data_IF_304503208475
#
_entry.id   IF_304503208475
#
_cell.length_a   1.000
_cell.length_b   1.000
_cell.length_c   1.000
_cell.angle_alpha   90.00
_cell.angle_beta   90.00
_cell.angle_gamma   90.00
#
_symmetry.space_group_name_H-M   'P 1'
#
loop_
_entity.id
_entity.type
_entity.pdbx_description
1 polymer ?
#
# COMPACT_ATOMS: atom_id res chain seq x y z
N UNK A 1 -23.75 34.86 10.66
CA UNK A 1 -23.24 34.09 11.50
C UNK A 1 -22.96 32.60 10.54
N UNK A 2 -21.08 32.33 10.32
CA UNK A 2 -20.67 31.08 9.62
C UNK A 2 -21.31 29.76 10.19
N UNK A 3 -22.19 29.25 9.09
CA UNK A 3 -22.44 27.79 9.67
C UNK A 3 -21.57 26.84 9.13
N UNK A 4 -21.70 25.63 9.93
CA UNK A 4 -20.25 24.63 9.80
C UNK A 4 -20.60 24.34 7.97
N UNK A 5 -21.56 24.05 7.55
CA UNK A 5 -21.42 24.08 6.40
C UNK A 5 -20.58 24.88 5.28
N UNK A 6 -20.88 26.04 5.25
CA UNK A 6 -20.02 27.53 5.14
C UNK A 6 -18.72 27.32 4.81
N UNK A 7 -18.34 26.62 6.47
CA UNK A 7 -17.27 26.33 6.80
C UNK A 7 -16.13 25.50 6.28
N UNK A 8 -17.18 24.30 6.12
CA UNK A 8 -16.46 22.96 5.28
C UNK A 8 -16.04 23.48 3.88
N UNK A 9 -17.22 24.76 3.15
CA UNK A 9 -16.75 24.81 1.89
C UNK A 9 -15.77 26.00 1.83
N UNK A 10 -15.21 26.32 2.96
CA UNK A 10 -14.33 27.37 2.49
C UNK A 10 -12.70 26.29 3.37
N UNK A 11 -12.65 25.48 3.58
CA UNK A 11 -11.49 24.84 3.59
C UNK A 11 -11.05 24.21 2.54
N UNK A 12 -11.43 24.09 1.35
CA UNK A 12 -10.74 23.37 0.21
C UNK A 12 -10.10 25.09 -0.73
N UNK A 13 -10.92 26.01 -0.46
CA UNK A 13 -9.78 27.04 -0.94
C UNK A 13 -8.62 27.39 -0.49
N UNK A 14 -8.28 26.78 0.80
CA UNK A 14 -7.13 26.93 1.33
C UNK A 14 -6.38 25.42 1.40
N UNK A 15 -6.24 24.66 0.72
CA UNK A 15 -5.75 23.26 0.43
C UNK A 15 -6.38 22.42 1.31
N UNK A 16 -6.86 22.09 1.92
CA UNK A 16 -7.58 21.58 3.27
C UNK A 16 -8.87 20.91 3.18
N UNK A 17 -8.83 19.52 2.57
CA UNK A 17 -9.43 18.62 2.44
C UNK A 17 -10.30 17.56 3.36
N UNK A 18 -9.43 17.99 4.10
CA UNK A 18 -9.81 16.69 5.35
C UNK A 18 -10.07 18.09 7.09
N UNK A 19 -10.63 17.38 7.86
CA UNK A 19 -10.88 17.77 9.07
C UNK A 19 -11.24 16.91 10.15
N UNK A 20 -11.32 17.33 11.61
CA UNK A 20 -11.72 16.23 12.55
C UNK A 20 -13.02 16.85 12.90
N UNK A 21 -13.27 16.41 14.36
CA UNK A 21 -14.11 16.76 14.72
C UNK A 21 -14.01 17.69 15.73
N UNK A 22 -12.86 17.68 15.88
CA UNK A 22 -12.38 18.58 17.15
C UNK A 22 -12.32 19.79 16.67
N UNK A 23 -11.91 20.11 15.19
CA UNK A 23 -11.41 21.29 14.57
C UNK A 23 -12.76 22.04 14.54
N UNK A 24 -13.85 21.13 14.44
CA UNK A 24 -15.51 21.73 14.41
C UNK A 24 -15.45 22.39 15.75
N UNK A 25 -15.11 21.83 16.30
CA UNK A 25 -16.28 22.15 17.99
C UNK A 25 -15.20 23.67 18.62
N UNK A 26 -13.61 23.38 18.44
CA UNK A 26 -13.20 24.57 17.95
C UNK A 26 -13.31 25.66 17.32
N UNK A 27 -14.00 25.70 16.37
CA UNK A 27 -14.68 26.88 15.48
C UNK A 27 -15.89 27.18 16.08
N UNK A 28 -16.54 26.33 16.32
CA UNK A 28 -17.81 26.75 16.66
C UNK A 28 -18.58 26.47 18.29
N UNK A 29 -17.45 27.11 19.32
CA UNK A 29 -17.26 27.14 20.61
C UNK A 29 -18.73 27.21 21.44
N UNK A 30 -19.86 27.78 20.91
CA UNK A 30 -21.20 27.86 21.16
C UNK A 30 -22.08 27.18 21.13
N UNK A 31 -21.68 25.97 20.02
CA UNK A 31 -22.51 25.16 19.79
C UNK A 31 -22.40 23.87 20.74
N UNK A 32 -23.80 23.13 20.92
CA UNK A 32 -23.20 21.61 21.38
C UNK A 32 -23.04 20.88 20.84
N UNK A 33 -22.27 19.52 21.38
CA UNK A 33 -21.77 18.51 20.52
C UNK A 33 -23.14 17.75 20.00
N UNK A 34 -23.79 17.85 20.36
CA UNK A 34 -25.11 16.87 19.67
C UNK A 34 -25.59 17.62 18.65
N UNK A 35 -25.23 19.44 18.48
CA UNK A 35 -26.05 19.95 17.48
C UNK A 35 -24.85 19.91 16.60
N UNK A 36 -23.53 19.86 16.80
CA UNK A 36 -22.02 19.62 15.37
C UNK A 36 -22.24 18.18 14.82
N UNK A 37 -22.70 17.20 15.67
CA UNK A 37 -23.10 15.86 15.10
C UNK A 37 -24.24 15.97 14.19
N UNK A 38 -25.06 16.91 14.56
CA UNK A 38 -26.28 16.55 13.94
C UNK A 38 -26.17 17.43 12.13
N UNK A 39 -25.39 18.38 12.64
CA UNK A 39 -24.42 19.14 11.40
C UNK A 39 -23.90 18.60 10.50
N UNK A 40 -23.00 17.76 11.13
CA UNK A 40 -22.25 16.76 10.46
C UNK A 40 -22.46 15.27 9.83
N UNK A 41 -24.16 15.06 10.40
CA UNK A 41 -24.47 14.04 9.95
C UNK A 41 -25.27 14.34 8.57
N UNK A 42 -25.95 15.67 8.37
CA UNK A 42 -26.51 16.16 7.11
C UNK A 42 -25.53 16.05 6.19
N UNK A 43 -24.19 16.72 6.83
CA UNK A 43 -23.47 17.42 5.71
C UNK A 43 -22.93 15.72 4.74
N UNK A 44 -23.03 14.36 5.68
CA UNK A 44 -22.87 13.28 4.58
C UNK A 44 -23.65 12.59 4.57
N UNK A 45 -24.69 12.80 4.43
CA UNK A 45 -25.90 12.80 3.95
C UNK A 45 -26.22 13.19 2.74
N UNK A 46 -25.99 13.98 2.78
CA UNK A 46 -25.87 15.39 1.22
C UNK A 46 -24.49 14.71 0.49
N UNK A 47 -23.57 13.72 0.96
CA UNK A 47 -22.56 13.40 -0.17
C UNK A 47 -21.35 14.80 -0.09
N UNK A 48 -21.44 15.33 1.07
CA UNK A 48 -20.34 16.81 1.12
C UNK A 48 -19.31 16.78 1.33
N UNK A 49 -19.56 15.46 2.36
CA UNK A 49 -18.30 14.74 3.10
C UNK A 49 -18.48 13.54 3.58
N UNK A 50 -17.64 12.60 3.20
CA UNK A 50 -17.47 11.27 3.98
C UNK A 50 -16.89 11.07 5.38
N UNK A 51 -16.69 9.91 6.30
CA UNK A 51 -16.01 9.44 7.39
C UNK A 51 -15.76 8.61 6.98
N UNK A 52 -14.34 8.29 6.79
CA UNK A 52 -13.68 6.94 6.60
C UNK A 52 -13.47 6.59 7.88
N UNK A 53 -13.38 7.51 9.13
CA UNK A 53 -13.11 7.31 10.52
C UNK A 53 -14.14 7.65 11.41
N UNK A 54 -14.13 7.40 12.58
CA UNK A 54 -14.93 8.23 13.66
C UNK A 54 -14.18 9.73 14.14
N UNK A 55 -14.82 10.52 14.02
CA UNK A 55 -14.25 12.31 14.22
C UNK A 55 -13.55 12.31 13.47
N UNK A 56 -12.72 11.93 12.21
CA UNK A 56 -12.24 12.33 10.75
C UNK A 56 -13.32 12.17 10.09
N UNK A 57 -13.11 13.45 8.40
CA UNK A 57 -14.08 14.14 7.78
C UNK A 57 -13.43 13.99 6.51
N UNK A 58 -13.40 14.15 5.25
CA UNK A 58 -13.06 14.29 4.11
C UNK A 58 -13.99 14.73 3.48
N UNK A 59 -13.78 16.14 2.79
CA UNK A 59 -14.86 17.05 1.85
C UNK A 59 -14.50 16.20 0.28
N UNK A 60 -15.53 16.07 -0.21
CA UNK A 60 -16.22 15.68 -1.32
C UNK A 60 -15.68 16.57 -2.50
N UNK A 61 -14.98 16.75 -3.42
CA UNK A 61 -14.77 17.74 -4.68
C UNK A 61 -16.03 17.63 -5.43
N UNK A 62 -16.99 18.27 -6.16
CA UNK A 62 -17.52 18.55 -6.69
C UNK A 62 -17.58 17.26 -8.22
N UNK A 63 -16.35 17.20 -8.44
CA UNK A 63 -15.89 16.03 -9.43
C UNK A 63 -16.27 14.35 -9.16
N UNK A 64 -16.30 14.37 -7.59
CA UNK A 64 -16.47 12.88 -7.38
C UNK A 64 -17.64 12.94 -6.41
N UNK A 65 -18.49 14.18 -6.21
CA UNK A 65 -19.88 13.40 -5.94
C UNK A 65 -20.84 12.85 -6.34
N UNK A 66 -20.32 12.47 -7.93
CA UNK A 66 -21.29 11.26 -8.40
C UNK A 66 -20.83 10.37 -8.79
N UNK A 67 -19.35 10.09 -7.71
CA UNK A 67 -19.21 8.69 -7.60
C UNK A 67 -18.90 8.45 -6.65
N UNK A 68 -19.38 9.58 -5.53
CA UNK A 68 -19.67 9.22 -3.81
C UNK A 68 -18.45 8.87 -2.43
N UNK A 69 -17.54 8.70 -3.48
CA UNK A 69 -16.10 8.93 -2.64
C UNK A 69 -15.18 9.30 -3.60
N UNK A 70 -14.08 9.78 -3.10
CA UNK A 70 -12.84 10.54 -3.45
C UNK A 70 -11.31 9.05 -2.92
N UNK A 71 -10.62 8.95 -4.19
CA UNK A 71 -9.47 8.17 -3.86
C UNK A 71 -8.79 8.33 -2.61
N UNK A 72 -8.91 6.99 -1.99
CA UNK A 72 -7.21 7.10 -1.08
C UNK A 72 -6.19 8.09 -0.80
N UNK A 73 -5.71 8.07 -1.63
CA UNK A 73 -4.82 9.08 -2.25
C UNK A 73 -5.02 10.77 -1.43
N UNK A 74 -6.56 10.87 -1.81
CA UNK A 74 -6.53 12.39 -0.83
C UNK A 74 -6.59 12.86 0.49
N UNK A 75 -6.67 11.31 1.54
CA UNK A 75 -6.80 11.35 2.80
C UNK A 75 -6.10 10.84 3.69
N UNK A 76 -5.12 9.73 2.99
CA UNK A 76 -5.22 8.93 3.80
C UNK A 76 -3.96 9.26 4.96
N UNK A 77 -2.92 10.05 4.08
CA UNK A 77 -1.91 10.72 5.03
C UNK A 77 -2.10 11.57 5.62
N UNK A 78 -3.11 12.44 6.25
CA UNK A 78 -3.91 12.92 7.15
C UNK A 78 -4.79 12.37 8.10
N UNK A 79 -5.73 11.26 7.66
CA UNK A 79 -5.72 9.83 8.60
C UNK A 79 -4.83 9.21 9.45
N UNK A 80 -3.42 8.98 8.60
CA UNK A 80 -2.99 7.95 9.66
C UNK A 80 -1.93 9.05 10.17
N UNK A 81 -1.48 10.64 9.67
CA UNK A 81 -1.47 11.51 10.94
C UNK A 81 -1.85 11.34 11.98
N UNK A 82 -3.71 11.74 11.56
CA UNK A 82 -4.30 11.60 12.96
C UNK A 82 -4.58 11.08 13.66
N UNK A 83 -4.20 9.57 13.45
CA UNK A 83 -3.85 8.36 14.17
C UNK A 83 -3.08 8.35 14.94
N UNK A 84 -2.20 8.92 14.30
CA UNK A 84 -0.30 9.12 15.35
C UNK A 84 0.44 7.71 14.73
N UNK A 85 -0.46 7.64 13.47
CA UNK A 85 0.50 5.84 12.84
C UNK A 85 1.70 6.07 11.54
N UNK A 86 2.42 5.65 11.70
CA UNK A 86 3.41 5.23 10.63
C UNK A 86 2.63 4.75 9.45
N UNK A 87 2.70 4.80 8.10
CA UNK A 87 2.01 3.98 6.87
C UNK A 87 2.48 3.69 5.70
N UNK A 88 2.65 2.46 4.90
CA UNK A 88 3.12 2.89 3.53
C UNK A 88 2.20 2.30 2.59
N UNK A 89 2.03 2.75 1.44
CA UNK A 89 1.33 2.26 0.45
C UNK A 89 1.82 0.63 -0.34
N UNK A 90 1.26 0.00 -0.41
CA UNK A 90 2.03 -1.41 -0.31
C UNK A 90 1.54 -2.13 -1.45
N UNK A 91 2.26 -3.27 -1.95
CA UNK A 91 1.59 -4.67 -3.28
C UNK A 91 1.01 -3.70 -4.25
N UNK A 92 0.13 -4.09 -5.02
CA UNK A 92 -0.56 -4.05 -6.01
C UNK A 92 -0.99 -2.12 -6.20
N UNK A 93 -1.06 -1.94 -4.92
CA UNK A 93 -1.25 -0.39 -4.99
C UNK A 93 -0.14 0.29 -5.32
N UNK A 94 0.95 0.14 -4.20
CA UNK A 94 2.25 0.68 -4.58
C UNK A 94 2.94 0.21 -5.99
N UNK A 95 2.28 -0.39 -6.62
CA UNK A 95 2.93 -0.77 -7.80
C UNK A 95 2.19 -0.33 -9.54
N UNK A 96 1.25 0.24 -8.72
CA UNK A 96 0.64 1.07 -9.72
C UNK A 96 1.30 3.17 -9.44
N UNK A 97 1.65 2.97 -9.00
CA UNK A 97 2.46 4.55 -8.36
C UNK A 97 3.81 4.34 -8.93
N UNK A 98 4.03 3.24 -9.10
CA UNK A 98 5.32 2.88 -9.95
C UNK A 98 4.88 2.37 -11.84
N UNK A 99 3.94 3.00 -12.05
CA UNK A 99 3.27 1.92 -13.34
C UNK A 99 3.02 1.30 -13.72
N UNK A 100 3.19 -0.37 -12.77
CA UNK A 100 3.70 -1.52 -13.27
C UNK A 100 1.85 -1.91 -12.46
N UNK A 101 0.88 -1.49 -13.25
CA UNK A 101 -0.32 -2.26 -13.00
C UNK A 101 -1.02 -1.26 -14.30
N UNK A 102 -1.56 -2.07 -15.26
CA UNK A 102 -2.70 -1.49 -16.08
C UNK A 102 -4.46 -1.26 -15.53
N UNK A 103 -4.05 -1.71 -14.05
CA UNK A 103 -5.76 -1.79 -13.72
C UNK A 103 -5.80 -1.16 -12.35
N UNK A 104 -6.17 -0.10 -11.99
CA UNK A 104 -6.43 0.62 -10.93
C UNK A 104 -6.85 -0.33 -9.67
N UNK A 105 -6.27 -1.05 -8.85
CA UNK A 105 -6.43 -2.34 -7.81
C UNK A 105 -7.71 -1.43 -7.10
N UNK A 106 -9.09 -2.38 -7.22
CA UNK A 106 -10.42 -2.81 -6.85
C UNK A 106 -10.57 -2.73 -5.14
N UNK A 107 -9.11 -2.79 -4.31
CA UNK A 107 -8.26 -2.65 -3.36
C UNK A 107 -7.16 -1.87 -2.94
N UNK A 108 -7.55 -0.99 -1.69
CA UNK A 108 -6.63 -0.09 -1.52
C UNK A 108 -5.10 -0.67 -0.45
N UNK A 109 -4.41 -0.99 -0.63
CA UNK A 109 -3.61 -1.92 0.35
C UNK A 109 -2.30 -0.58 0.85
N UNK A 110 -2.75 -0.95 2.26
CA UNK A 110 -1.70 -0.17 2.95
C UNK A 110 -1.34 -1.13 4.29
N UNK A 111 -0.07 -0.49 4.61
CA UNK A 111 0.81 -1.12 5.28
C UNK A 111 0.88 -0.40 6.36
N UNK A 112 0.93 -0.91 7.67
CA UNK A 112 1.03 -0.62 8.80
C UNK A 112 1.60 -0.70 9.63
N UNK A 113 2.03 -0.26 10.99
CA UNK A 113 2.76 -1.54 12.40
C UNK A 113 1.27 -1.44 13.25
N UNK A 114 1.87 -2.43 13.90
CA UNK A 114 0.38 -2.80 15.44
C UNK A 114 0.36 -1.71 16.15
N UNK A 115 -1.29 -2.20 16.38
CA UNK A 115 -1.66 -2.50 16.69
C UNK A 115 -2.62 -2.67 14.91
N UNK A 116 -3.21 -3.96 14.96
CA UNK A 116 -3.53 -4.33 13.45
C UNK A 116 -5.21 -2.98 13.40
N UNK A 117 -5.66 -2.75 12.10
CA UNK A 117 -6.42 -2.02 11.98
C UNK A 117 -7.78 -2.85 11.06
N UNK A 118 -8.83 -2.56 11.54
CA UNK A 118 -10.06 -3.08 10.54
C UNK A 118 -9.76 -2.15 9.26
N UNK A 119 -9.75 -2.98 8.02
CA UNK A 119 -10.57 -2.42 6.80
C UNK A 119 -11.60 -1.91 6.84
N UNK A 120 -11.55 -0.56 6.18
CA UNK A 120 -12.17 0.34 6.26
C UNK A 120 -13.07 0.65 4.93
N UNK A 121 -14.09 -0.19 4.35
CA UNK A 121 -15.28 -0.14 3.54
C UNK A 121 -16.43 0.77 3.49
N UNK A 122 -16.18 1.59 2.31
CA UNK A 122 -17.34 2.03 1.93
C UNK A 122 -18.30 1.26 0.97
N UNK A 123 -19.40 2.09 0.10
CA UNK A 123 -20.07 1.53 -1.11
C UNK A 123 -18.96 1.51 -1.96
N UNK A 124 -18.05 2.77 -2.24
CA UNK A 124 -17.26 2.26 -3.63
C UNK A 124 -16.10 2.71 -3.36
N UNK A 125 -15.24 2.00 -1.68
CA UNK A 125 -14.12 2.05 -1.61
C UNK A 125 -14.03 0.81 -0.34
N UNK A 126 -12.31 0.56 -1.01
CA UNK A 126 -12.19 -0.41 0.07
C UNK A 126 -10.48 -0.30 0.57
N UNK A 127 -10.53 0.10 1.82
CA UNK A 127 -8.75 -0.03 1.93
C UNK A 127 -8.62 -1.25 2.85
N UNK A 128 -7.14 -2.13 2.78
CA UNK A 128 -6.84 -3.28 3.51
C UNK A 128 -5.82 -2.58 3.90
N UNK A 129 -5.60 -3.40 5.53
CA UNK A 129 -4.64 -2.95 6.31
C UNK A 129 -3.79 -4.06 6.73
N UNK A 130 -2.65 -3.91 6.09
CA UNK A 130 -1.71 -5.05 6.24
C UNK A 130 -0.96 -4.50 7.73
N UNK A 131 -0.04 -5.32 8.24
CA UNK A 131 0.20 -5.09 9.47
C UNK A 131 2.01 -6.17 9.88
N UNK A 132 2.67 -5.11 9.67
CA UNK A 132 4.09 -5.25 9.56
C UNK A 132 4.94 -4.70 10.75
N UNK A 133 5.67 -5.87 11.85
CA UNK A 133 5.95 -5.31 12.67
C UNK A 133 6.56 -4.12 12.97
N UNK A 134 7.59 -3.60 11.66
CA UNK A 134 8.08 -2.36 11.55
C UNK A 134 8.19 -1.95 10.08
N UNK A 135 8.10 -0.41 10.10
CA UNK A 135 7.97 0.10 8.52
C UNK A 135 9.39 0.34 8.44
N UNK A 136 9.79 -0.04 7.63
CA UNK A 136 11.45 -0.02 6.68
C UNK A 136 11.49 1.64 6.48
N UNK A 137 11.58 2.45 7.20
CA UNK A 137 11.16 3.72 6.79
C UNK A 137 12.37 4.68 5.38
N UNK A 138 13.54 4.01 5.61
CA UNK A 138 14.82 4.06 4.46
C UNK A 138 14.40 3.44 2.62
N UNK A 139 13.02 3.26 2.88
CA UNK A 139 12.46 2.18 1.56
C UNK A 139 11.52 2.61 1.69
N UNK A 140 10.52 3.76 2.00
CA UNK A 140 9.64 4.61 1.67
C UNK A 140 9.62 5.96 1.19
N UNK A 141 9.27 5.55 0.17
CA UNK A 141 8.93 7.37 -0.92
C UNK A 141 8.03 8.03 -0.45
N UNK A 142 8.22 9.57 -0.13
CA UNK A 142 6.94 10.15 -0.26
C UNK A 142 6.46 10.85 -1.57
N UNK A 143 5.47 10.32 -2.01
CA UNK A 143 4.78 11.28 -3.52
C UNK A 143 3.67 11.79 -3.57
N UNK A 144 4.19 12.91 -4.26
CA UNK A 144 2.69 13.76 -4.44
C UNK A 144 1.52 13.41 -5.18
N UNK A 145 0.96 13.88 -3.97
CA UNK A 145 -0.91 13.39 -4.56
C UNK A 145 -1.55 15.29 -5.16
N UNK A 146 -2.71 15.04 -5.65
CA UNK A 146 -3.45 16.36 -5.49
C UNK A 146 -3.90 17.14 -4.54
N UNK A 147 -3.82 16.31 -3.28
CA UNK A 147 -4.13 17.18 -1.72
C UNK A 147 -2.92 17.31 -1.02
N UNK A 148 -1.65 16.57 -1.76
CA UNK A 148 -0.60 16.76 -0.36
C UNK A 148 0.25 15.75 -0.58
N UNK A 149 0.86 14.72 -0.07
CA UNK A 149 1.63 13.72 -0.02
C UNK A 149 1.12 12.47 0.41
N UNK A 150 1.84 11.57 -0.70
CA UNK A 150 1.32 9.92 0.34
C UNK A 150 2.94 9.13 0.25
N UNK A 151 2.53 8.34 1.18
CA UNK A 151 4.04 7.07 1.72
C UNK A 151 3.74 5.82 0.64
N UNK A 152 4.72 5.65 0.03
CA UNK A 152 4.55 4.32 -0.71
C UNK A 152 6.00 3.60 -0.89
N UNK A 153 5.80 2.64 -0.76
CA UNK A 153 6.82 1.30 -0.81
C UNK A 153 7.70 1.63 -1.74
N UNK A 154 9.18 1.66 -1.88
CA UNK A 154 10.13 1.98 -3.14
C UNK A 154 9.76 0.83 -4.02
N UNK A 155 10.23 0.73 -5.22
CA UNK A 155 10.11 -0.43 -6.49
C UNK A 155 10.30 -1.99 -5.36
N UNK A 156 11.58 -1.67 -5.26
CA UNK A 156 12.12 -2.99 -4.66
C UNK A 156 11.13 -3.47 -3.45
N UNK A 157 11.13 -2.55 -2.31
CA UNK A 157 10.02 -2.85 -0.96
C UNK A 157 8.90 -3.83 -1.47
N UNK A 158 8.44 -2.80 -2.72
CA UNK A 158 6.91 -3.82 -3.43
C UNK A 158 7.32 -4.45 -3.75
N UNK A 159 8.20 -5.07 -4.99
CA UNK A 159 8.41 -6.19 -5.34
C UNK A 159 8.51 -7.37 -4.34
N UNK A 160 9.34 -7.04 -3.03
CA UNK A 160 9.78 -8.10 -2.15
C UNK A 160 8.16 -8.06 -1.54
N UNK A 161 7.60 -7.22 -0.68
CA UNK A 161 6.24 -7.57 -0.27
C UNK A 161 5.27 -7.97 -1.16
N UNK A 162 4.75 -7.88 -2.61
CA UNK A 162 4.43 -8.85 -3.61
C UNK A 162 4.28 -10.20 -3.00
N UNK A 163 5.58 -10.91 -3.33
CA UNK A 163 5.80 -12.09 -2.90
C UNK A 163 5.77 -12.57 -1.66
N UNK A 164 6.13 -11.53 -0.38
CA UNK A 164 5.68 -11.78 0.97
C UNK A 164 4.50 -12.25 1.13
N UNK A 165 3.48 -11.15 0.73
CA UNK A 165 1.86 -11.04 0.66
C UNK A 165 1.32 -12.12 -0.22
N UNK A 166 2.16 -12.66 -1.56
CA UNK A 166 1.45 -13.51 -2.82
C UNK A 166 -0.17 -14.03 -1.87
N UNK A 167 -0.19 -14.67 -0.63
CA UNK A 167 -1.79 -15.10 -0.87
C UNK A 167 -3.13 -14.16 -0.41
N UNK A 168 -2.41 -12.71 -0.47
CA UNK A 168 -3.35 -11.68 -0.28
C UNK A 168 -3.61 -10.79 -1.68
N UNK A 169 -2.58 -11.13 -2.73
CA UNK A 169 -2.47 -10.25 -4.31
C UNK A 169 -2.60 -11.05 -4.93
N UNK A 170 -3.91 -12.42 -4.63
CA UNK A 170 -3.96 -13.30 -5.72
C UNK A 170 -3.31 -14.48 -5.95
N UNK A 171 -2.29 -14.69 -5.99
CA UNK A 171 -1.51 -15.72 -6.61
C UNK A 171 0.05 -15.53 -6.81
N UNK A 172 1.01 -16.17 -7.19
CA UNK A 172 2.44 -16.07 -7.03
C UNK A 172 2.54 -15.76 -9.13
N UNK A 173 1.59 -16.49 -9.74
CA UNK A 173 1.28 -16.03 -11.09
C UNK A 173 0.96 -14.84 -11.25
N UNK A 174 -0.11 -13.67 -10.79
CA UNK A 174 -0.35 -12.35 -10.35
C UNK A 174 0.83 -11.77 -10.09
N UNK A 175 1.40 -11.98 -8.87
CA UNK A 175 2.63 -11.33 -8.73
C UNK A 175 3.90 -11.31 -9.54
N UNK A 176 4.15 -12.25 -10.35
CA UNK A 176 4.81 -12.40 -11.60
C UNK A 176 4.86 -11.43 -12.45
N UNK A 177 3.45 -11.55 -12.90
CA UNK A 177 2.86 -10.30 -14.09
C UNK A 177 3.18 -9.37 -13.46
N UNK A 178 2.37 -8.69 -12.76
CA UNK A 178 3.34 -7.78 -12.14
C UNK A 178 4.73 -7.10 -11.57
N UNK A 179 5.43 -8.53 -11.38
CA UNK A 179 6.80 -8.11 -11.51
C UNK A 179 7.87 -8.14 -12.61
N UNK A 180 7.13 -8.55 -13.75
CA UNK A 180 7.16 -8.24 -15.14
C UNK A 180 7.59 -6.38 -15.51
N UNK A 181 6.21 -5.92 -15.43
CA UNK A 181 6.04 -4.76 -15.47
C UNK A 181 7.04 -4.03 -14.31
N UNK A 182 7.44 -3.89 -13.04
CA UNK A 182 8.08 -3.42 -11.90
C UNK A 182 9.34 -3.74 -12.34
N UNK A 183 9.99 -4.66 -13.80
CA UNK A 183 11.43 -4.81 -13.14
C UNK A 183 12.06 -3.80 -13.99
N UNK A 184 11.96 -2.97 -14.78
CA UNK A 184 12.35 -1.73 -15.44
C UNK A 184 12.82 -0.85 -14.40
N UNK A 185 11.86 -0.67 -13.53
CA UNK A 185 12.16 0.07 -11.81
C UNK A 185 13.20 -0.41 -10.85
N UNK A 186 13.29 -1.77 -10.85
CA UNK A 186 14.22 -2.11 -9.77
C UNK A 186 15.64 -2.06 -9.95
N UNK A 187 16.42 -1.48 -8.72
CA UNK A 187 17.54 -1.55 -8.82
C UNK A 187 18.02 -1.69 -7.27
N UNK A 188 18.68 -3.09 -7.27
CA UNK A 188 18.47 -3.77 -5.95
C UNK A 188 20.40 -3.12 -5.35
N UNK A 189 20.94 -3.08 -6.41
CA UNK A 189 22.34 -2.73 -6.39
C UNK A 189 22.64 -1.05 -5.57
N UNK A 190 21.41 -0.08 -5.56
CA UNK A 190 21.15 1.14 -5.00
C UNK A 190 20.90 0.60 -3.31
N UNK A 191 21.18 -0.70 -2.96
CA UNK A 191 20.15 -0.79 -1.88
C UNK A 191 21.46 -0.98 -0.79
N UNK A 192 21.41 -0.49 0.57
CA UNK A 192 22.46 -0.66 1.81
C UNK A 192 22.00 -2.36 1.79
N UNK A 193 22.89 -3.11 2.54
CA UNK A 193 23.17 -4.67 2.91
C UNK A 193 22.37 -4.83 4.11
N UNK A 194 21.59 -3.85 4.17
CA UNK A 194 20.28 -4.41 5.56
C UNK A 194 19.39 -4.11 5.51
N UNK A 195 19.26 -4.00 3.97
CA UNK A 195 17.70 -3.89 3.23
C UNK A 195 16.96 -5.39 3.87
N UNK A 196 18.28 -6.03 3.68
CA UNK A 196 17.75 -8.16 3.63
C UNK A 196 17.28 -8.06 5.13
N UNK A 197 17.34 -6.99 5.89
CA UNK A 197 17.04 -7.34 7.94
C UNK A 197 15.99 -6.96 7.83
N UNK A 198 15.19 -5.80 6.93
CA UNK A 198 13.63 -5.47 6.72
C UNK A 198 13.08 -6.52 6.11
N UNK A 199 13.58 -7.56 5.26
CA UNK A 199 12.56 -7.95 4.60
C UNK A 199 12.70 -9.50 4.78
N UNK A 200 11.92 -10.42 4.50
CA UNK A 200 12.02 -12.09 4.54
C UNK A 200 12.68 -12.21 3.65
N UNK A 201 14.32 -13.05 3.76
CA UNK A 201 15.00 -13.58 3.03
C UNK A 201 14.66 -14.75 1.92
N UNK A 202 13.39 -15.21 2.60
CA UNK A 202 12.82 -16.33 1.72
C UNK A 202 11.69 -15.41 0.53
N UNK A 203 11.05 -14.53 0.94
CA UNK A 203 11.10 -13.34 -0.41
C UNK A 203 12.03 -13.14 -1.14
N UNK A 204 12.90 -12.73 -0.73
CA UNK A 204 14.33 -12.39 -2.00
C UNK A 204 14.33 -13.58 -2.72
N UNK A 205 14.67 -14.94 -1.95
CA UNK A 205 14.78 -15.61 -2.67
C UNK A 205 13.97 -16.31 -4.13
N UNK A 206 12.67 -15.88 -3.31
CA UNK A 206 11.90 -16.34 -4.46
C UNK A 206 11.36 -15.22 -5.75
N UNK A 207 12.18 -13.69 -5.46
CA UNK A 207 11.95 -12.47 -5.94
C UNK A 207 13.11 -12.77 -7.21
N UNK A 208 14.19 -13.56 -6.67
CA UNK A 208 15.16 -14.09 -7.94
C UNK A 208 14.89 -15.01 -8.30
N UNK A 209 14.27 -15.82 -7.76
CA UNK A 209 14.32 -17.01 -8.73
C UNK A 209 13.00 -16.34 -9.79
N UNK A 210 12.60 -15.56 -9.47
CA UNK A 210 11.24 -15.25 -10.60
C UNK A 210 12.06 -14.39 -11.62
N UNK A 211 12.90 -13.23 -11.06
CA UNK A 211 13.03 -12.70 -11.92
C UNK A 211 14.60 -13.56 -13.12
N UNK A 212 14.79 -14.54 -12.70
CA UNK A 212 15.68 -15.14 -13.16
C UNK A 212 15.84 -16.39 -14.11
N UNK A 213 14.43 -17.60 -13.55
CA UNK A 213 14.36 -18.74 -14.38
C UNK A 213 12.95 -18.11 -15.22
N UNK A 214 11.92 -17.24 -14.88
CA UNK A 214 10.79 -17.06 -15.17
C UNK A 214 10.55 -15.85 -16.22
N UNK A 215 10.91 -14.45 -15.76
CA UNK A 215 10.98 -13.21 -16.44
C UNK A 215 12.27 -13.23 -17.75
N UNK A 216 13.65 -13.68 -16.90
CA UNK A 216 14.82 -14.19 -17.82
C UNK A 216 15.80 -12.39 -17.59
N UNK A 217 15.02 -11.69 -16.21
CA UNK A 217 15.25 -9.97 -15.77
C UNK A 217 16.89 -10.61 -15.12
N UNK A 218 17.56 -11.20 -16.07
CA UNK A 218 19.60 -11.55 -15.57
C UNK A 218 19.98 -10.93 -14.70
N UNK A 219 20.39 -9.40 -15.39
CA UNK A 219 21.07 -8.28 -14.67
C UNK A 219 20.64 -7.58 -13.29
N UNK A 220 19.17 -7.79 -13.15
CA UNK A 220 18.14 -7.31 -12.15
C UNK A 220 18.47 -8.67 -10.84
N UNK A 221 18.07 -10.03 -11.44
CA UNK A 221 18.32 -11.41 -10.45
C UNK A 221 19.76 -11.24 -9.71
N UNK A 222 20.68 -10.94 -10.22
CA UNK A 222 21.91 -11.19 -9.63
C UNK A 222 22.37 -10.14 -9.05
N UNK A 223 21.46 -8.81 -9.13
CA UNK A 223 21.61 -7.92 -8.22
C UNK A 223 21.00 -8.08 -7.21
N UNK A 224 20.05 -8.98 -6.52
CA UNK A 224 19.39 -9.50 -5.94
C UNK A 224 20.61 -10.48 -4.73
N UNK A 225 21.12 -11.27 -5.89
CA UNK A 225 21.61 -12.61 -5.39
C UNK A 225 22.86 -12.14 -4.90
N UNK A 226 23.99 -10.81 -5.01
CA UNK A 226 24.55 -10.11 -4.63
C UNK A 226 24.19 -9.55 -3.53
N UNK A 227 23.18 -8.96 -3.64
CA UNK A 227 22.53 -8.47 -1.94
C UNK A 227 22.69 -9.56 -0.43
N UNK A 228 21.96 -10.75 -1.52
CA UNK A 228 21.63 -11.96 -0.51
C UNK A 228 23.35 -12.28 -0.11
N UNK A 229 24.38 -12.50 -0.99
CA UNK A 229 25.75 -12.90 -0.38
C UNK A 229 26.32 -12.29 0.35
N UNK A 230 26.14 -10.92 -0.01
CA UNK A 230 26.77 -9.99 1.10
C UNK A 230 25.99 -9.37 2.50
N UNK A 231 24.66 -10.30 2.86
CA UNK A 231 24.51 -10.18 3.97
C UNK A 231 24.78 -11.17 4.85
N UNK A 232 25.15 -12.02 4.49
CA UNK A 232 25.99 -13.08 5.34
C UNK A 232 24.95 -14.34 5.59
N UNK A 233 23.97 -14.05 5.10
CA UNK A 233 22.61 -15.26 5.23
C UNK A 233 23.02 -16.68 4.77
N UNK A 234 22.54 -17.59 5.61
CA UNK A 234 22.41 -19.14 5.00
C UNK A 234 21.46 -19.43 4.14
N UNK A 235 21.30 -19.20 2.94
CA UNK A 235 19.85 -19.48 2.85
C UNK A 235 19.34 -21.53 2.38
N UNK A 236 18.04 -21.40 3.04
CA UNK A 236 17.49 -22.46 3.04
C UNK A 236 16.61 -22.52 2.28
N UNK A 237 16.26 -23.93 1.74
CA UNK A 237 15.45 -24.77 0.48
C UNK A 237 14.17 -23.54 1.10
N UNK A 238 13.32 -23.49 0.26
CA UNK A 238 11.95 -22.07 0.65
C UNK A 238 11.34 -22.90 -0.28
N UNK A 239 9.72 -23.17 -0.46
CA UNK A 239 8.55 -23.92 -1.60
C UNK A 239 8.70 -22.26 -2.10
N UNK A 240 8.53 -22.00 -3.44
CA UNK A 240 7.72 -21.14 -3.91
C UNK A 240 6.30 -21.04 -3.72
N UNK A 241 5.49 -21.59 -3.58
CA UNK A 241 4.14 -21.27 -2.84
C UNK A 241 3.76 -22.02 -1.78
N UNK A 242 3.72 -21.25 -0.49
CA UNK A 242 4.11 -21.08 0.46
C UNK A 242 2.48 -22.22 0.77
N UNK A 243 2.70 -23.12 1.88
CA UNK A 243 1.15 -23.94 2.28
C UNK A 243 1.37 -24.98 0.65
N UNK A 244 1.61 -25.33 -0.26
CA UNK A 244 1.36 -26.27 -1.12
C UNK A 244 2.43 -27.21 -0.45
N UNK A 245 2.46 -28.63 -1.19
CA UNK A 245 3.28 -29.60 -0.94
C UNK A 245 4.79 -29.30 -1.47
N UNK A 246 5.54 -29.80 -0.95
CA UNK A 246 6.66 -29.82 -1.85
C UNK A 246 7.16 -31.52 -2.00
N UNK A 247 6.54 -32.23 -1.89
CA UNK A 247 7.07 -33.44 -2.13
C UNK A 247 7.28 -33.82 -3.75
N UNK A 248 8.20 -34.26 -3.91
CA UNK A 248 8.77 -35.04 -5.83
C UNK A 248 9.42 -33.38 -6.47
N UNK A 249 9.02 -32.07 -5.53
CA UNK A 249 9.37 -31.15 -6.62
C UNK A 249 10.60 -30.82 -7.19
N UNK A 250 11.04 -30.14 -8.77
CA UNK A 250 12.30 -29.91 -8.41
C UNK A 250 12.95 -28.70 -7.74
N UNK A 251 14.44 -28.25 -7.73
CA UNK A 251 15.08 -27.51 -6.77
C UNK A 251 15.78 -26.71 -7.67
N UNK A 252 15.84 -25.35 -7.38
CA UNK A 252 16.65 -24.99 -8.38
C UNK A 252 17.61 -24.31 -6.58
N UNK A 253 19.07 -24.54 -7.71
CA UNK A 253 20.49 -24.64 -5.92
C UNK A 253 21.03 -23.27 -6.18
N UNK A 254 20.77 -22.42 -7.38
CA UNK A 254 20.98 -20.92 -6.84
C UNK A 254 20.56 -20.27 -6.36
N UNK A 255 18.87 -20.37 -6.38
CA UNK A 255 18.03 -19.39 -5.39
C UNK A 255 17.47 -20.24 -3.84
N UNK A 256 18.02 -21.49 -3.74
CA UNK A 256 17.36 -22.47 -2.72
C UNK A 256 16.02 -22.32 -2.89
N UNK A 257 14.99 -22.43 -3.90
CA UNK A 257 13.51 -22.45 -4.19
C UNK A 257 13.31 -23.99 -4.56
N UNK A 258 12.12 -24.63 -3.75
CA UNK A 258 11.35 -25.57 -4.43
C UNK A 258 10.61 -24.81 -5.01
N UNK A 259 10.59 -25.79 -6.52
CA UNK A 259 9.34 -25.63 -7.53
C UNK A 259 8.19 -25.90 -7.58
N UNK A 260 7.15 -25.66 -6.26
CA UNK A 260 6.31 -26.56 -6.53
C UNK A 260 5.21 -25.79 -6.88
N UNK A 261 5.04 -24.85 -7.59
CA UNK A 261 4.04 -24.07 -8.44
C UNK A 261 4.29 -24.02 -9.58
N UNK A 262 3.82 -24.11 -10.71
CA UNK A 262 3.86 -23.48 -11.86
C UNK A 262 3.51 -21.83 -12.23
N UNK A 263 4.11 -21.12 -12.60
CA UNK A 263 3.61 -19.72 -12.60
C UNK A 263 3.58 -19.29 -14.43
N UNK A 264 2.11 -18.82 -14.11
CA UNK A 264 1.72 -18.48 -16.01
C UNK A 264 1.86 -16.90 -15.85
N UNK A 265 2.61 -16.35 -16.70
CA UNK A 265 2.03 -14.93 -16.76
C UNK A 265 1.09 -14.48 -17.79
N UNK A 266 0.19 -13.43 -17.33
CA UNK A 266 -0.54 -12.68 -18.37
C UNK A 266 -0.28 -12.30 -19.27
N UNK A 267 -0.26 -12.80 -20.33
CA UNK A 267 -0.04 -11.94 -21.77
C UNK A 267 -0.68 -10.61 -21.55
N UNK A 268 -0.12 -9.83 -21.51
CA UNK A 268 -0.15 -7.73 -21.39
C UNK A 268 -0.76 -7.22 -22.55
#
# INVERSE_FOLDING_TARGET
>A
MASIASWIYDKPLRGNYTFTHDEVAQAFPDMSAGSIARALTREVSKGRIMSPLRGFYVIVPDEYVLRGAVPQSFYLDDMMHHLGRKYYVALLSAASYHGASHQVPLRFSVMIEPPAMRDKKGEKYLTHFFCKSRIPEAYVERRQTRTGYINVSCPELTAVDLLTYQAKTGSVSRAATVLAELAEKLDFGRLAADFVKEVPVTSLQRLGYILDEVLEEGEVAESVYSLLKCSGFVLQYAPLKAGKSSEGCERNAKWRIIVNETIEIDEL
#
